data_IF_063006044328
#
_entry.id   IF_063006044328
#
_cell.length_a   1.000
_cell.length_b   1.000
_cell.length_c   1.000
_cell.angle_alpha   90.00
_cell.angle_beta   90.00
_cell.angle_gamma   90.00
#
_symmetry.space_group_name_H-M   'P 1'
#
loop_
_entity.id
_entity.type
_entity.pdbx_description
1 polymer ?
#
# COMPACT_ATOMS: atom_id res chain seq x y z
N UNK A 1 -24.54 -3.97 -100.76
CA UNK A 1 -24.26 -4.43 -99.44
C UNK A 1 -22.82 -3.76 -98.84
N UNK A 2 -23.47 -2.68 -98.08
CA UNK A 2 -22.47 -2.10 -97.59
C UNK A 2 -22.02 -1.83 -96.26
N UNK A 3 -20.91 -2.23 -95.47
CA UNK A 3 -20.75 -2.75 -94.25
C UNK A 3 -20.42 -1.21 -93.60
N UNK A 4 -21.11 -1.05 -92.81
CA UNK A 4 -20.92 0.14 -92.00
C UNK A 4 -19.90 -0.25 -90.68
N UNK A 5 -18.68 0.70 -90.32
CA UNK A 5 -18.15 0.34 -89.50
C UNK A 5 -18.52 1.32 -88.26
N UNK A 6 -18.93 0.74 -86.85
CA UNK A 6 -18.93 1.80 -86.01
C UNK A 6 -17.57 1.44 -85.05
N UNK A 7 -17.30 2.39 -84.81
CA UNK A 7 -16.12 3.18 -83.45
C UNK A 7 -16.77 3.32 -82.10
N UNK A 8 -16.17 2.36 -81.33
CA UNK A 8 -16.44 2.61 -79.86
C UNK A 8 -15.44 3.22 -79.21
N UNK A 9 -15.89 4.28 -78.49
CA UNK A 9 -14.82 4.93 -77.96
C UNK A 9 -15.08 4.34 -76.29
N UNK A 10 -13.92 3.77 -75.84
CA UNK A 10 -13.78 3.75 -74.52
C UNK A 10 -12.76 4.83 -73.45
N UNK A 11 -13.84 5.27 -73.13
CA UNK A 11 -13.06 6.40 -71.62
C UNK A 11 -12.96 5.66 -70.42
N UNK A 12 -11.27 5.87 -70.15
CA UNK A 12 -10.91 5.21 -69.12
C UNK A 12 -11.05 6.35 -67.88
N UNK A 13 -12.00 5.88 -67.04
CA UNK A 13 -11.99 6.80 -66.18
C UNK A 13 -10.75 6.22 -64.54
N UNK A 14 -9.52 6.64 -64.84
CA UNK A 14 -8.89 6.80 -63.46
C UNK A 14 -9.18 7.78 -62.56
N UNK A 15 -10.17 6.51 -61.46
CA UNK A 15 -10.45 6.67 -59.73
C UNK A 15 -9.38 6.92 -59.07
N UNK A 16 -8.08 7.89 -58.92
CA UNK A 16 -7.62 7.58 -57.94
C UNK A 16 -8.26 8.22 -56.97
N UNK A 17 -8.47 6.78 -56.15
CA UNK A 17 -9.42 6.44 -54.73
C UNK A 17 -7.82 6.88 -53.53
N UNK A 18 -7.81 8.12 -53.12
CA UNK A 18 -7.28 8.05 -51.90
C UNK A 18 -7.42 7.84 -50.57
N UNK A 19 -6.47 6.43 -50.77
CA UNK A 19 -6.33 6.19 -49.13
C UNK A 19 -6.50 7.08 -48.00
N UNK A 20 -7.27 7.97 -47.56
CA UNK A 20 -7.08 8.92 -46.10
C UNK A 20 -6.99 7.93 -44.96
N UNK A 21 -5.63 8.09 -44.63
CA UNK A 21 -5.18 6.95 -43.37
C UNK A 21 -6.00 7.67 -42.39
N UNK A 22 -6.96 7.66 -42.36
CA UNK A 22 -7.58 7.97 -40.63
C UNK A 22 -6.95 7.92 -39.60
N UNK A 23 -6.15 9.38 -39.37
CA UNK A 23 -5.23 9.81 -38.27
C UNK A 23 -6.26 9.39 -36.78
N UNK A 24 -5.59 8.25 -36.57
CA UNK A 24 -5.74 7.69 -34.87
C UNK A 24 -6.28 8.86 -34.15
N UNK A 25 -7.72 8.74 -33.71
CA UNK A 25 -7.82 9.67 -32.41
C UNK A 25 -7.03 9.57 -30.98
N UNK A 26 -6.45 10.97 -30.46
CA UNK A 26 -5.53 10.90 -29.57
C UNK A 26 -6.04 10.47 -28.16
N UNK A 27 -5.41 9.01 -28.04
CA UNK A 27 -5.18 8.21 -26.55
C UNK A 27 -5.85 9.51 -25.14
N UNK A 28 -7.11 9.10 -25.20
CA UNK A 28 -7.47 9.37 -23.92
C UNK A 28 -6.81 9.87 -22.66
N UNK A 29 -6.02 10.95 -21.74
CA UNK A 29 -5.09 10.40 -20.73
C UNK A 29 -5.78 10.00 -19.79
N UNK A 30 -6.99 10.57 -19.42
CA UNK A 30 -7.53 10.19 -18.50
C UNK A 30 -9.04 9.41 -18.78
N UNK A 31 -9.18 8.33 -18.21
CA UNK A 31 -11.16 8.12 -18.37
C UNK A 31 -11.54 7.28 -17.34
N UNK A 32 -12.77 7.61 -16.60
CA UNK A 32 -13.73 7.64 -15.72
C UNK A 32 -13.20 8.24 -14.37
N UNK A 33 -12.54 9.46 -14.11
CA UNK A 33 -12.27 9.73 -13.22
C UNK A 33 -11.78 11.14 -13.72
N UNK A 34 -11.71 12.68 -12.59
CA UNK A 34 -11.75 13.27 -13.31
C UNK A 34 -10.48 14.51 -11.99
N UNK A 35 -9.67 15.14 -12.75
CA UNK A 35 -8.69 15.81 -11.72
C UNK A 35 -9.44 16.72 -11.01
N UNK A 36 -9.19 16.75 -9.38
CA UNK A 36 -9.42 17.23 -8.43
C UNK A 36 -8.35 18.47 -7.89
N UNK A 37 -6.90 18.30 -8.21
CA UNK A 37 -6.06 18.75 -8.59
C UNK A 37 -4.61 18.30 -8.28
N UNK A 38 -3.83 19.29 -8.71
CA UNK A 38 -2.55 18.62 -9.43
C UNK A 38 -1.19 19.24 -8.27
N UNK A 39 -0.34 18.76 -7.78
CA UNK A 39 0.47 19.37 -6.84
C UNK A 39 2.11 19.12 -7.52
N UNK A 40 2.93 19.97 -7.34
CA UNK A 40 4.16 20.24 -8.01
C UNK A 40 5.31 20.83 -7.18
N UNK A 41 6.05 20.07 -6.69
CA UNK A 41 7.07 20.79 -5.96
C UNK A 41 8.20 21.62 -6.04
N UNK A 42 7.78 23.02 -5.61
CA UNK A 42 8.75 24.21 -6.38
C UNK A 42 10.22 23.28 -6.40
N UNK A 43 10.89 22.72 -5.83
CA UNK A 43 12.39 22.13 -5.70
C UNK A 43 12.26 20.57 -5.11
N UNK A 44 13.07 19.99 -5.65
CA UNK A 44 13.30 18.44 -4.91
C UNK A 44 12.49 17.99 -5.18
N UNK A 45 12.01 16.84 -4.65
CA UNK A 45 10.76 15.35 -4.93
C UNK A 45 9.87 15.35 -3.82
N UNK A 46 8.56 15.15 -4.40
CA UNK A 46 7.65 14.57 -3.71
C UNK A 46 7.54 13.35 -3.08
N UNK A 47 7.86 12.67 -1.56
CA UNK A 47 8.38 11.62 -1.42
C UNK A 47 6.89 10.67 -1.30
N UNK A 48 7.23 9.35 -0.74
CA UNK A 48 6.71 8.44 -1.01
C UNK A 48 5.70 8.12 0.41
N UNK A 49 6.02 8.83 1.51
CA UNK A 49 4.68 8.72 2.22
C UNK A 49 3.76 10.04 1.78
N UNK A 50 2.70 9.85 1.62
CA UNK A 50 1.07 10.70 1.54
C UNK A 50 0.06 10.23 2.52
N UNK A 51 -0.34 11.07 3.02
CA UNK A 51 -1.73 11.22 4.29
C UNK A 51 -2.68 12.08 3.97
N UNK A 52 -3.53 11.25 4.09
CA UNK A 52 -4.70 12.64 3.87
C UNK A 52 -6.10 11.93 4.86
N UNK A 53 -6.72 13.13 4.67
CA UNK A 53 -8.38 13.02 5.56
C UNK A 53 -9.02 13.75 4.97
N UNK A 54 -10.28 14.39 4.97
CA UNK A 54 -11.43 14.22 4.26
C UNK A 54 -11.28 15.90 3.93
N UNK A 55 -10.32 16.66 4.11
CA UNK A 55 -10.03 18.03 4.32
C UNK A 55 -8.66 18.09 3.26
N UNK A 56 -7.75 17.49 3.92
CA UNK A 56 -6.47 17.78 3.00
C UNK A 56 -5.57 16.61 2.69
N UNK A 57 -4.69 16.73 2.06
CA UNK A 57 -4.01 16.41 1.82
C UNK A 57 -2.28 16.46 2.24
N UNK A 58 -1.45 15.36 2.85
CA UNK A 58 -0.38 15.63 2.93
C UNK A 58 0.56 15.06 3.16
N UNK A 59 2.08 15.42 2.09
CA UNK A 59 3.22 14.89 1.70
C UNK A 59 4.32 15.47 1.86
N UNK A 60 5.41 14.49 2.17
CA UNK A 60 6.66 14.95 2.11
C UNK A 60 7.48 16.13 0.59
N UNK A 61 8.31 16.99 0.57
CA UNK A 61 8.99 17.38 -0.47
C UNK A 61 10.22 17.36 0.18
N UNK A 62 11.13 16.66 -0.19
CA UNK A 62 12.65 15.89 0.23
C UNK A 62 13.48 16.54 -0.59
N UNK A 63 14.67 17.22 -0.30
CA UNK A 63 16.06 17.75 -1.40
C UNK A 63 17.25 16.28 -0.84
N UNK A 64 17.80 15.54 -1.59
CA UNK A 64 18.66 14.85 -1.28
C UNK A 64 19.78 14.87 -0.54
N UNK A 65 19.77 14.52 1.05
CA UNK A 65 20.26 14.49 2.21
C UNK A 65 20.42 16.42 3.08
N UNK A 66 19.78 16.74 2.52
CA UNK A 66 19.93 18.49 3.17
C UNK A 66 18.46 18.88 3.92
N UNK A 67 16.94 18.54 3.20
CA UNK A 67 16.23 19.29 3.61
C UNK A 67 14.92 18.37 3.26
N UNK A 68 14.06 18.68 4.36
CA UNK A 68 12.63 17.72 4.11
C UNK A 68 11.22 18.42 5.16
N UNK A 69 10.64 18.88 4.03
CA UNK A 69 9.55 19.93 4.15
C UNK A 69 8.04 18.57 4.13
N UNK A 70 7.46 19.48 5.27
CA UNK A 70 6.38 18.59 5.38
C UNK A 70 4.89 19.51 4.73
N UNK A 71 4.14 19.08 2.96
CA UNK A 71 3.09 19.92 2.54
C UNK A 71 2.03 19.46 2.56
N UNK A 72 1.28 20.53 3.18
CA UNK A 72 -0.78 20.30 3.55
C UNK A 72 -1.00 21.08 2.82
N UNK A 73 -1.71 20.83 2.08
CA UNK A 73 -2.88 20.93 1.10
C UNK A 73 -4.29 21.21 1.81
N UNK A 74 -4.82 21.84 1.73
CA UNK A 74 -6.20 21.88 1.89
C UNK A 74 -6.90 22.16 0.51
N UNK A 75 -7.93 21.22 0.99
CA UNK A 75 -9.23 21.35 -0.40
C UNK A 75 -10.00 22.77 -0.01
N UNK A 76 -10.73 22.48 0.41
CA UNK A 76 -11.55 23.52 1.11
C UNK A 76 -10.96 25.50 0.27
N UNK A 77 -9.62 25.22 1.22
CA UNK A 77 -9.21 26.93 0.84
C UNK A 77 -8.05 26.59 -0.38
N UNK A 78 -7.95 25.60 -0.95
CA UNK A 78 -6.91 25.41 -2.15
C UNK A 78 -5.44 26.15 -1.73
N UNK A 79 -5.25 25.96 -0.84
CA UNK A 79 -3.72 26.53 -0.14
C UNK A 79 -2.67 25.82 0.94
N UNK A 80 -1.99 25.64 0.48
CA UNK A 80 -0.43 24.85 1.03
C UNK A 80 -0.19 25.77 2.62
N UNK A 81 0.18 24.82 2.71
CA UNK A 81 1.12 25.03 4.46
C UNK A 81 2.30 23.96 4.66
N UNK A 82 3.22 24.68 4.64
CA UNK A 82 5.09 24.35 4.41
C UNK A 82 5.29 24.34 5.77
N UNK A 83 5.83 22.79 6.53
CA UNK A 83 6.55 22.86 7.68
C UNK A 83 7.64 22.36 7.30
N UNK A 84 8.58 22.91 8.01
CA UNK A 84 10.41 21.53 8.18
C UNK A 84 10.14 21.12 9.26
N UNK A 85 10.38 19.48 8.45
CA UNK A 85 10.68 18.09 9.27
C UNK A 85 11.95 18.11 8.98
N UNK A 86 13.06 18.68 8.61
CA UNK A 86 14.64 18.67 8.42
C UNK A 86 14.94 17.78 9.94
N UNK A 87 14.46 18.66 11.12
CA UNK A 87 15.35 17.81 12.51
C UNK A 87 14.11 16.69 13.13
N UNK A 88 13.59 16.43 12.30
CA UNK A 88 12.81 14.62 12.30
C UNK A 88 13.80 13.95 11.70
N UNK A 89 13.21 14.38 10.51
CA UNK A 89 13.86 13.21 9.20
C UNK A 89 14.04 13.58 8.26
N UNK A 90 15.37 13.38 7.50
CA UNK A 90 15.63 13.43 6.05
C UNK A 90 15.20 12.24 5.49
N UNK A 91 14.27 10.96 5.97
CA UNK A 91 14.32 9.97 5.06
C UNK A 91 12.59 9.52 5.76
N UNK A 92 11.63 10.14 5.97
CA UNK A 92 10.11 9.55 6.25
C UNK A 92 9.97 8.48 5.09
N UNK A 93 9.40 7.28 6.06
CA UNK A 93 8.84 6.56 5.38
C UNK A 93 7.00 5.85 5.73
N UNK A 94 6.67 6.59 6.46
CA UNK A 94 5.09 6.93 6.83
C UNK A 94 5.21 8.20 7.30
N UNK A 95 3.85 8.58 7.37
CA UNK A 95 3.04 10.01 7.52
C UNK A 95 1.27 9.60 7.66
N UNK A 96 1.07 10.42 8.87
CA UNK A 96 -0.55 10.20 9.60
C UNK A 96 -1.19 11.32 9.83
N UNK A 97 -1.75 11.87 9.11
CA UNK A 97 -2.83 13.15 9.94
C UNK A 97 -3.32 12.73 11.03
N UNK A 98 -3.28 13.52 12.16
CA UNK A 98 -3.81 13.34 13.45
C UNK A 98 -4.36 14.56 13.93
N UNK A 99 -5.43 14.96 13.72
CA UNK A 99 -5.96 16.45 13.80
C UNK A 99 -5.31 17.21 13.31
N UNK A 100 -4.84 18.38 13.95
CA UNK A 100 -4.29 19.36 13.61
C UNK A 100 -2.73 19.44 13.39
N UNK A 101 -2.22 18.01 13.84
CA UNK A 101 -1.03 17.81 13.53
C UNK A 101 -0.59 16.46 13.00
N UNK A 102 0.60 16.44 12.46
CA UNK A 102 1.01 15.12 11.66
C UNK A 102 1.64 14.28 12.16
N UNK A 103 2.10 13.22 12.50
CA UNK A 103 3.04 11.90 12.53
C UNK A 103 3.82 11.66 11.86
N UNK A 104 4.99 11.81 11.73
CA UNK A 104 5.92 11.72 10.91
C UNK A 104 6.80 10.38 11.16
N UNK A 105 6.78 9.57 10.84
CA UNK A 105 8.26 8.14 10.60
C UNK A 105 8.99 8.10 9.66
N UNK A 106 10.29 8.04 10.22
CA UNK A 106 11.27 8.16 9.60
C UNK A 106 12.20 7.10 10.09
N UNK A 107 13.37 7.26 8.83
CA UNK A 107 14.55 5.80 8.91
C UNK A 107 15.92 6.80 9.40
N UNK A 108 16.51 6.19 10.18
CA UNK A 108 18.15 6.93 10.58
C UNK A 108 18.90 5.85 9.39
N UNK A 109 20.26 6.63 9.62
CA UNK A 109 20.76 5.71 8.73
C UNK A 109 21.24 4.12 9.06
N UNK A 110 21.31 3.67 10.55
CA UNK A 110 21.47 2.62 10.91
C UNK A 110 20.47 1.62 10.16
N UNK A 111 19.30 2.21 9.82
CA UNK A 111 17.96 1.33 9.83
C UNK A 111 16.81 1.76 10.70
N UNK A 112 16.99 2.21 11.77
CA UNK A 112 16.04 2.22 13.06
C UNK A 112 15.01 3.33 12.86
N UNK A 113 14.05 2.90 13.25
CA UNK A 113 12.81 4.10 13.14
C UNK A 113 12.72 5.06 13.67
N UNK A 114 12.39 6.33 13.61
CA UNK A 114 12.28 7.43 14.55
C UNK A 114 10.88 7.91 14.33
N UNK A 115 10.19 8.47 15.19
CA UNK A 115 8.58 9.24 14.70
C UNK A 115 8.68 10.72 15.87
N UNK A 116 8.43 11.38 14.82
CA UNK A 116 7.75 12.66 15.69
C UNK A 116 6.35 13.04 15.44
N UNK A 117 5.66 13.79 16.29
CA UNK A 117 4.04 14.60 15.97
C UNK A 117 4.61 15.90 15.78
N UNK A 118 4.06 16.48 14.99
CA UNK A 118 4.70 18.00 15.03
C UNK A 118 2.98 18.88 14.53
N UNK A 119 3.40 20.12 15.12
CA UNK A 119 1.92 20.76 14.96
C UNK A 119 2.26 21.60 13.39
N UNK A 120 0.88 21.05 13.12
CA UNK A 120 0.79 21.56 11.59
C UNK A 120 0.61 23.47 11.30
N UNK A 121 0.08 24.26 12.16
CA UNK A 121 -0.33 25.27 12.95
C UNK A 121 0.34 25.94 13.68
N UNK A 122 0.41 26.92 14.36
CA UNK A 122 1.09 27.34 15.08
C UNK A 122 0.13 27.83 15.92
N UNK A 123 0.14 27.11 17.57
CA UNK A 123 0.05 27.31 18.81
C UNK A 123 0.36 28.08 19.90
N UNK A 124 -0.44 29.12 20.20
CA UNK A 124 0.08 30.05 21.15
C UNK A 124 1.34 30.29 20.73
N UNK A 125 2.59 30.05 21.67
CA UNK A 125 3.84 30.63 21.66
C UNK A 125 4.61 29.77 20.42
N UNK A 126 4.36 28.50 20.08
CA UNK A 126 4.52 27.20 19.50
C UNK A 126 4.18 27.46 18.27
N UNK A 127 5.72 27.29 17.43
CA UNK A 127 5.38 27.78 15.46
C UNK A 127 4.44 26.34 15.24
N UNK A 128 4.67 26.58 13.98
CA UNK A 128 4.43 25.28 13.00
C UNK A 128 5.75 24.51 12.89
N UNK A 129 5.35 23.54 12.83
CA UNK A 129 6.75 22.54 12.89
C UNK A 129 7.15 22.18 14.24
N UNK A 130 6.60 22.92 15.20
CA UNK A 130 6.79 22.41 16.95
C UNK A 130 7.02 21.58 16.83
N UNK A 131 7.92 20.28 17.64
CA UNK A 131 7.82 18.84 17.52
C UNK A 131 7.19 18.92 19.09
N UNK A 132 6.10 18.11 18.91
CA UNK A 132 5.23 17.93 20.37
C UNK A 132 5.89 16.65 21.12
N UNK A 133 6.29 15.74 20.58
CA UNK A 133 7.31 14.48 21.12
C UNK A 133 7.69 14.19 20.04
N UNK A 134 8.95 13.34 20.42
CA UNK A 134 9.83 12.22 19.79
C UNK A 134 9.86 10.96 20.25
N UNK A 135 9.62 9.99 19.04
CA UNK A 135 10.02 8.55 19.64
C UNK A 135 10.85 7.63 18.99
N UNK A 136 11.72 6.96 19.27
CA UNK A 136 13.17 6.56 19.22
C UNK A 136 14.51 6.77 19.63
N UNK A 137 15.37 6.09 19.18
CA UNK A 137 15.21 4.66 18.25
C UNK A 137 14.62 3.37 18.17
N UNK A 138 14.25 3.12 17.47
CA UNK A 138 13.27 1.78 17.92
C UNK A 138 13.55 0.31 16.28
N UNK A 139 13.61 -0.87 16.71
CA UNK A 139 13.34 -1.42 15.15
C UNK A 139 12.22 -1.41 14.07
N UNK A 140 11.46 -1.04 15.16
CA UNK A 140 10.00 -0.49 14.50
C UNK A 140 9.04 0.26 15.08
N UNK A 141 8.51 1.26 14.54
CA UNK A 141 7.45 2.20 14.61
C UNK A 141 6.06 2.13 14.07
N UNK A 142 4.87 1.48 14.18
CA UNK A 142 4.09 1.26 13.60
C UNK A 142 3.02 2.15 14.18
N UNK A 143 1.69 2.99 13.39
CA UNK A 143 0.32 3.43 13.99
C UNK A 143 -0.19 1.86 13.49
N UNK A 144 -1.37 1.82 14.72
CA UNK A 144 -2.31 0.95 14.58
C UNK A 144 -3.78 1.20 15.43
N UNK A 145 -4.82 0.00 15.30
CA UNK A 145 -6.10 0.82 16.30
C UNK A 145 -6.15 -0.49 17.08
N UNK A 146 -5.83 0.13 18.50
CA UNK A 146 -6.39 -1.20 19.45
C UNK A 146 -7.39 -0.57 20.16
N UNK A 147 -8.25 -1.29 20.52
CA UNK A 147 -9.19 -0.78 20.89
C UNK A 147 -10.15 0.05 20.83
N UNK A 148 -10.12 0.32 19.44
CA UNK A 148 -10.96 1.38 18.80
C UNK A 148 -10.59 2.76 18.61
N UNK A 149 -8.93 3.09 19.55
CA UNK A 149 -8.31 4.16 19.13
C UNK A 149 -6.74 4.30 18.58
N UNK A 150 -6.77 4.95 17.84
CA UNK A 150 -5.28 5.05 16.97
C UNK A 150 -3.85 5.01 17.87
N UNK A 151 -2.84 4.06 17.83
CA UNK A 151 -1.82 3.80 19.08
C UNK A 151 -0.24 3.89 18.28
N UNK A 152 0.54 3.99 18.98
CA UNK A 152 1.56 3.71 17.97
C UNK A 152 2.13 2.11 19.01
N UNK A 153 2.71 1.71 18.19
CA UNK A 153 2.94 0.75 18.57
C UNK A 153 4.63 0.67 18.16
N UNK A 154 5.95 0.74 19.43
CA UNK A 154 6.94 0.70 19.03
C UNK A 154 8.07 -0.81 19.22
N UNK A 155 8.44 -1.01 18.49
CA UNK A 155 8.80 -2.83 19.13
C UNK A 155 10.46 -2.38 19.12
N UNK A 156 11.44 -2.76 19.68
CA UNK A 156 12.29 -3.08 20.06
C UNK A 156 12.76 -3.92 19.84
N UNK A 157 13.86 -5.04 19.14
CA UNK A 157 14.42 -6.19 18.90
C UNK A 157 15.84 -6.22 19.53
N UNK A 158 16.12 -6.71 19.90
CA UNK A 158 18.24 -6.51 20.71
C UNK A 158 18.55 -8.15 20.41
N UNK A 159 19.91 -8.66 20.34
CA UNK A 159 19.94 -9.58 20.22
C UNK A 159 19.97 -9.77 21.95
N UNK A 160 20.50 -10.71 21.90
CA UNK A 160 20.27 -11.80 23.64
C UNK A 160 21.58 -13.06 23.21
N UNK A 161 21.77 -13.61 24.74
CA UNK A 161 22.65 -14.88 24.44
C UNK A 161 21.92 -15.68 23.70
N UNK A 162 20.57 -16.64 23.73
CA UNK A 162 19.86 -17.56 23.69
C UNK A 162 19.03 -17.13 22.75
N UNK A 163 19.08 -15.93 21.90
CA UNK A 163 18.33 -15.15 20.56
C UNK A 163 18.23 -14.28 20.59
N UNK A 164 17.23 -13.53 20.47
CA UNK A 164 16.51 -12.27 20.18
C UNK A 164 15.13 -11.77 21.16
N UNK A 165 15.57 -10.39 22.22
CA UNK A 165 14.54 -9.98 22.63
C UNK A 165 13.71 -9.12 22.41
N UNK A 166 12.59 -9.50 22.42
CA UNK A 166 11.67 -8.52 21.31
C UNK A 166 10.71 -7.56 23.07
N UNK A 167 10.44 -6.14 22.30
CA UNK A 167 10.06 -5.51 23.55
C UNK A 167 8.87 -4.30 22.72
N UNK A 168 8.21 -3.83 23.81
CA UNK A 168 7.39 -3.07 22.74
C UNK A 168 6.77 -2.44 24.14
N UNK A 169 6.72 -1.03 23.35
CA UNK A 169 5.68 -0.01 24.22
C UNK A 169 3.94 0.33 23.30
N UNK A 170 3.03 0.45 24.00
CA UNK A 170 1.99 1.29 23.11
C UNK A 170 1.85 2.66 23.85
N UNK A 171 2.19 3.61 22.40
CA UNK A 171 2.07 4.50 22.83
C UNK A 171 0.57 5.68 22.44
N UNK A 172 0.53 6.67 23.38
CA UNK A 172 -1.25 7.22 22.98
C UNK A 172 -0.09 8.29 21.51
N UNK A 173 -1.31 8.10 20.58
CA UNK A 173 -0.40 9.16 18.97
C UNK A 173 -0.70 10.42 19.75
N UNK A 174 -1.77 10.91 19.93
CA UNK A 174 -2.15 12.41 20.51
C UNK A 174 -1.37 13.12 21.44
N UNK A 175 -0.47 12.09 22.42
CA UNK A 175 -0.20 12.93 23.45
C UNK A 175 1.57 12.27 23.37
N UNK A 176 1.67 11.27 22.75
CA UNK A 176 3.27 10.65 22.81
C UNK A 176 3.47 9.62 24.14
N UNK A 177 2.26 9.92 25.30
CA UNK A 177 2.40 9.25 26.45
C UNK A 177 2.49 7.61 26.48
N UNK A 178 3.23 6.92 27.07
CA UNK A 178 2.88 5.37 27.31
C UNK A 178 1.63 5.09 27.91
N UNK A 179 1.02 4.03 27.17
CA UNK A 179 -0.69 3.47 27.53
C UNK A 179 -0.37 2.42 28.24
N UNK A 180 0.83 1.40 27.84
CA UNK A 180 1.29 0.02 28.24
C UNK A 180 2.42 -0.31 27.71
N UNK A 181 3.26 -1.03 28.52
CA UNK A 181 4.29 -1.63 28.30
C UNK A 181 4.08 -3.30 27.98
N UNK A 182 4.57 -4.03 27.09
CA UNK A 182 4.73 -5.04 26.58
C UNK A 182 5.12 -5.96 27.18
N UNK A 183 5.00 -7.77 27.87
CA UNK A 183 5.72 -8.19 28.15
C UNK A 183 7.13 -8.40 27.34
N UNK A 184 8.12 -8.60 28.28
CA UNK A 184 9.50 -9.22 27.01
C UNK A 184 9.25 -10.39 26.77
N UNK A 185 9.66 -10.74 25.78
CA UNK A 185 9.43 -12.18 24.48
C UNK A 185 10.94 -12.41 24.08
N UNK A 186 11.49 -13.16 24.46
CA UNK A 186 12.48 -13.74 24.07
C UNK A 186 12.51 -15.20 23.36
N UNK A 187 12.81 -14.85 21.86
CA UNK A 187 12.89 -16.45 20.74
C UNK A 187 14.53 -16.69 20.92
N UNK A 188 14.07 -17.91 21.10
CA UNK A 188 15.23 -18.69 20.27
C UNK A 188 16.16 -18.35 19.17
N UNK A 189 17.11 -18.66 18.56
CA UNK A 189 17.53 -18.97 17.26
C UNK A 189 16.71 -19.83 16.44
N UNK A 190 15.88 -20.94 17.14
CA UNK A 190 15.28 -20.85 15.82
C UNK A 190 13.29 -20.73 15.76
N UNK A 191 13.63 -19.15 16.53
CA UNK A 191 12.16 -18.20 16.79
C UNK A 191 10.95 -19.26 17.91
N UNK A 192 11.76 -19.86 18.83
CA UNK A 192 10.53 -20.65 19.86
C UNK A 192 10.92 -19.62 21.21
N UNK A 193 9.77 -19.36 21.87
CA UNK A 193 9.89 -19.10 23.20
C UNK A 193 9.30 -20.45 23.91
N UNK A 194 10.89 -20.06 24.98
CA UNK A 194 10.40 -21.69 25.41
C UNK A 194 9.48 -21.65 26.50
N UNK A 195 9.15 -20.86 27.34
CA UNK A 195 8.38 -20.67 28.54
C UNK A 195 7.02 -20.77 28.11
N UNK A 196 6.20 -20.77 26.40
CA UNK A 196 5.25 -20.69 26.30
C UNK A 196 4.96 -22.10 25.42
N UNK A 197 6.35 -22.48 24.92
CA UNK A 197 6.40 -23.84 23.92
C UNK A 197 5.66 -23.33 22.33
N UNK A 198 5.82 -22.06 22.04
CA UNK A 198 5.33 -21.70 20.91
C UNK A 198 6.63 -20.87 19.89
N UNK A 199 6.74 -21.55 18.56
CA UNK A 199 7.56 -21.50 17.61
C UNK A 199 6.55 -20.36 16.46
N UNK A 200 7.68 -18.63 16.44
CA UNK A 200 6.74 -17.90 15.95
C UNK A 200 7.20 -18.23 14.84
N UNK A 201 6.00 -17.82 14.11
CA UNK A 201 5.97 -17.62 12.48
C UNK A 201 6.06 -16.27 11.58
N UNK A 202 4.93 -15.34 12.17
CA UNK A 202 5.11 -13.72 12.20
C UNK A 202 4.13 -13.44 12.95
N UNK A 203 4.35 -11.93 13.16
CA UNK A 203 3.86 -10.71 14.09
C UNK A 203 2.68 -10.17 13.27
N UNK A 204 2.13 -9.70 13.92
CA UNK A 204 0.42 -8.48 13.38
C UNK A 204 0.43 -7.30 14.39
N UNK A 205 -0.54 -6.55 14.32
CA UNK A 205 -0.80 -5.40 14.93
C UNK A 205 0.45 -4.74 15.12
N UNK A 206 1.78 -4.12 14.60
CA UNK A 206 2.64 -3.49 14.41
C UNK A 206 3.22 -4.17 15.92
N UNK A 207 3.67 -5.54 15.87
CA UNK A 207 4.26 -6.31 16.60
C UNK A 207 3.96 -6.78 18.05
N UNK A 208 2.51 -6.05 17.83
CA UNK A 208 1.97 -6.72 19.30
C UNK A 208 1.68 -8.46 19.75
N UNK A 209 1.02 -9.09 18.64
CA UNK A 209 0.87 -10.16 19.04
C UNK A 209 1.95 -10.91 17.79
N UNK A 210 2.54 -12.12 18.05
CA UNK A 210 3.20 -13.26 17.89
C UNK A 210 2.07 -13.94 17.46
N UNK A 211 2.33 -14.83 16.32
CA UNK A 211 1.43 -16.02 15.87
C UNK A 211 2.22 -17.25 15.41
N UNK A 212 2.51 -18.27 15.61
CA UNK A 212 2.72 -19.59 15.56
C UNK A 212 1.68 -20.73 15.90
N UNK A 213 3.20 -22.27 16.27
CA UNK A 213 2.33 -23.20 16.59
C UNK A 213 2.96 -23.64 18.10
N UNK A 214 2.01 -23.65 18.87
CA UNK A 214 2.40 -23.95 20.11
C UNK A 214 1.90 -25.44 20.86
N UNK A 215 3.32 -26.44 20.91
CA UNK A 215 3.15 -27.14 21.00
C UNK A 215 2.46 -27.84 22.10
N UNK A 216 1.72 -28.98 21.48
CA UNK A 216 0.48 -29.55 22.95
C UNK A 216 1.12 -30.38 23.89
N UNK A 217 0.17 -30.15 24.98
CA UNK A 217 0.50 -30.60 26.42
C UNK A 217 0.64 -31.86 26.78
N UNK A 218 1.06 -32.20 27.75
CA UNK A 218 0.91 -33.78 28.08
C UNK A 218 -0.35 -34.20 28.39
N UNK A 219 -1.21 -34.55 28.23
CA UNK A 219 -2.74 -35.26 29.47
C UNK A 219 -2.36 -36.60 29.86
N UNK A 220 -2.10 -36.06 31.44
CA UNK A 220 -2.07 -37.43 31.77
C UNK A 220 -3.00 -38.62 32.11
N UNK A 221 -4.30 -37.95 31.89
CA UNK A 221 -5.56 -38.93 32.22
C UNK A 221 -5.49 -39.92 30.57
N UNK A 222 -4.96 -39.19 29.69
CA UNK A 222 -5.50 -40.06 28.24
C UNK A 222 -3.77 -40.67 27.98
N UNK A 223 -2.98 -40.45 28.33
CA UNK A 223 -1.73 -40.90 29.02
C UNK A 223 -1.36 -40.63 27.00
N UNK A 224 -1.60 -39.70 26.54
CA UNK A 224 -1.17 -38.46 24.90
C UNK A 224 -0.77 -37.57 25.31
N UNK A 225 -0.10 -36.89 24.00
CA UNK A 225 0.22 -35.36 23.96
C UNK A 225 -0.96 -35.25 23.18
N UNK A 226 -1.38 -33.88 23.51
CA UNK A 226 -2.80 -33.14 22.82
C UNK A 226 -1.95 -32.63 21.23
N UNK A 227 -2.80 -32.47 20.21
CA UNK A 227 -2.22 -31.84 19.20
C UNK A 227 -1.72 -30.46 19.35
N UNK A 228 -0.68 -30.18 18.26
CA UNK A 228 -0.03 -28.95 18.35
C UNK A 228 -1.70 -27.97 17.91
N UNK A 229 -1.86 -26.84 18.57
CA UNK A 229 -2.34 -25.89 18.18
C UNK A 229 -1.51 -24.44 17.66
N UNK A 230 -2.19 -23.51 16.63
CA UNK A 230 -2.09 -22.19 16.54
C UNK A 230 -2.49 -21.38 17.71
N UNK A 231 -1.35 -20.46 17.75
CA UNK A 231 -1.54 -19.80 18.95
C UNK A 231 -1.10 -18.01 18.64
N UNK A 232 -2.28 -17.45 19.24
CA UNK A 232 -1.70 -15.99 19.28
C UNK A 232 -1.43 -15.43 20.40
N UNK A 233 -0.34 -15.23 20.92
CA UNK A 233 0.51 -14.50 21.80
C UNK A 233 0.54 -12.90 22.10
N UNK A 234 -0.60 -12.06 22.64
CA UNK A 234 -0.70 -11.00 22.46
C UNK A 234 0.28 -10.30 24.10
N UNK A 235 1.43 -9.46 23.40
CA UNK A 235 2.47 -8.92 24.37
C UNK A 235 2.05 -8.04 25.20
N UNK A 236 1.07 -7.34 25.02
CA UNK A 236 0.30 -5.92 25.64
C UNK A 236 -0.68 -6.93 26.87
N UNK A 237 -0.78 -7.50 26.69
CA UNK A 237 -1.82 -8.21 27.59
C UNK A 237 -1.65 -9.64 28.49
N UNK A 238 -0.48 -10.38 27.74
CA UNK A 238 -0.19 -11.50 28.04
C UNK A 238 -0.83 -12.71 27.55
N UNK A 239 -2.13 -12.31 27.43
CA UNK A 239 -2.63 -13.70 26.79
C UNK A 239 -2.39 -14.04 25.65
N UNK A 240 -2.88 -16.02 25.77
CA UNK A 240 -2.75 -16.73 24.59
C UNK A 240 -4.11 -16.97 24.12
N UNK A 241 -4.46 -16.81 22.84
CA UNK A 241 -5.44 -17.37 22.00
C UNK A 241 -5.07 -18.55 21.18
N UNK A 242 -5.69 -19.46 21.75
CA UNK A 242 -5.63 -21.35 20.36
C UNK A 242 -6.54 -21.49 20.13
N UNK A 243 -6.49 -22.11 18.77
CA UNK A 243 -7.00 -22.77 17.68
C UNK A 243 -7.24 -23.70 17.50
N UNK A 244 -7.59 -25.11 17.07
CA UNK A 244 -7.24 -26.61 16.86
C UNK A 244 -6.42 -26.06 15.41
N UNK A 245 -5.31 -26.76 14.60
CA UNK A 245 -5.23 -27.15 13.24
C UNK A 245 -5.93 -27.95 12.60
N UNK A 246 -6.54 -27.86 11.90
CA UNK A 246 -7.74 -28.43 10.90
C UNK A 246 -6.82 -28.89 9.55
N UNK A 247 -6.14 -28.41 9.22
CA UNK A 247 -5.40 -28.51 8.30
C UNK A 247 -4.01 -28.22 7.92
N UNK A 248 -3.11 -29.30 8.41
CA UNK A 248 -1.60 -28.51 8.22
C UNK A 248 -1.09 -27.79 7.26
N UNK A 249 -1.40 -27.89 5.92
CA UNK A 249 -0.97 -27.75 4.09
C UNK A 249 -1.54 -26.45 4.40
N UNK A 250 -2.90 -26.16 4.49
CA UNK A 250 -3.03 -25.04 4.64
C UNK A 250 -3.06 -24.23 5.56
N UNK A 251 -2.81 -24.07 6.94
CA UNK A 251 -2.25 -24.10 7.52
C UNK A 251 -0.77 -23.40 6.95
N UNK A 252 0.21 -23.93 6.88
CA UNK A 252 1.38 -23.72 6.37
C UNK A 252 1.46 -22.56 5.36
N UNK A 253 0.60 -22.65 4.17
CA UNK A 253 0.11 -21.80 2.76
C UNK A 253 -0.10 -20.75 3.67
N UNK A 254 -1.28 -20.57 4.33
CA UNK A 254 -1.33 -19.23 5.28
C UNK A 254 -0.45 -18.68 6.05
N UNK A 255 0.19 -19.31 6.59
CA UNK A 255 1.61 -18.33 7.27
C UNK A 255 2.40 -18.05 6.81
N UNK A 256 2.54 -18.78 5.48
CA UNK A 256 3.28 -18.41 4.64
C UNK A 256 2.93 -17.12 3.90
N UNK A 257 2.05 -16.63 3.67
CA UNK A 257 1.31 -15.79 2.93
C UNK A 257 1.44 -14.83 4.03
N UNK A 258 1.16 -14.63 5.23
CA UNK A 258 1.56 -13.78 6.38
C UNK A 258 2.45 -13.57 6.47
N UNK A 259 3.32 -14.25 6.73
CA UNK A 259 5.05 -13.80 6.58
C UNK A 259 5.72 -12.77 5.75
N UNK A 260 5.28 -12.97 4.10
CA UNK A 260 5.25 -12.66 2.87
C UNK A 260 4.42 -11.50 2.90
N UNK A 261 3.47 -11.23 3.63
CA UNK A 261 3.06 -9.61 3.41
C UNK A 261 3.30 -8.79 4.23
N UNK A 262 4.35 -8.86 5.03
CA UNK A 262 4.78 -7.96 6.23
C UNK A 262 4.18 -7.73 8.09
N UNK A 263 3.61 -9.21 8.21
CA UNK A 263 2.88 -9.50 9.20
C UNK A 263 1.43 -8.44 8.90
N UNK A 264 1.05 -8.35 7.84
CA UNK A 264 -0.26 -7.13 7.65
C UNK A 264 -1.48 -8.46 7.59
N UNK A 265 -2.48 -8.30 8.28
CA UNK A 265 -3.91 -9.55 8.06
C UNK A 265 -4.68 -9.96 7.07
N UNK A 266 -4.76 -8.04 6.73
CA UNK A 266 -5.76 -7.43 5.56
C UNK A 266 -4.66 -7.13 4.39
N UNK A 267 -4.26 -7.70 2.70
CA UNK A 267 -3.95 -7.31 2.09
C UNK A 267 -4.67 -7.68 0.49
N UNK A 268 -3.93 -7.32 -0.38
CA UNK A 268 -3.87 -8.31 -1.39
C UNK A 268 -2.74 -8.62 -2.12
N UNK A 269 -2.89 -10.16 -2.51
CA UNK A 269 -1.98 -10.44 -3.45
C UNK A 269 -2.05 -11.61 -4.45
N UNK A 270 -1.34 -11.06 -5.37
CA UNK A 270 -1.48 -12.79 -6.63
C UNK A 270 -1.03 -13.65 -6.08
N UNK A 271 -1.70 -15.00 -6.36
CA UNK A 271 -1.93 -16.27 -6.19
C UNK A 271 -0.39 -16.88 -6.81
N UNK A 272 0.50 -17.51 -5.90
CA UNK A 272 1.88 -18.06 -6.33
C UNK A 272 1.84 -18.73 -7.83
N UNK A 273 1.09 -19.08 -8.91
CA UNK A 273 0.96 -19.09 -9.58
C UNK A 273 0.65 -18.47 -10.55
N UNK A 274 0.16 -17.42 -10.22
CA UNK A 274 0.05 -16.20 -10.94
C UNK A 274 -1.44 -16.15 -11.36
N UNK A 275 -2.27 -17.53 -11.09
CA UNK A 275 -3.26 -17.41 -11.83
C UNK A 275 -5.06 -16.68 -11.17
N UNK A 276 -4.81 -15.94 -10.13
CA UNK A 276 -5.77 -15.08 -9.98
C UNK A 276 -5.76 -13.84 -9.09
N UNK A 277 -5.99 -12.97 -8.44
CA UNK A 277 -5.94 -12.25 -7.50
C UNK A 277 -6.33 -12.65 -6.10
N UNK A 278 -6.03 -12.72 -4.64
CA UNK A 278 -6.96 -13.04 -3.58
C UNK A 278 -6.73 -11.60 -2.74
N UNK A 279 -8.04 -11.34 -2.29
CA UNK A 279 -8.35 -10.49 -1.10
C UNK A 279 -8.53 -10.95 0.42
N UNK A 280 -7.13 -10.93 0.73
CA UNK A 280 -6.95 -11.33 2.39
C UNK A 280 -7.44 -10.66 2.97
N UNK A 281 -8.45 -11.13 4.01
CA UNK A 281 -8.78 -10.37 5.45
C UNK A 281 -8.97 -11.02 6.64
N UNK A 282 -8.32 -10.87 7.80
CA UNK A 282 -7.90 -11.38 8.99
C UNK A 282 -7.59 -12.57 8.87
N UNK A 283 -6.23 -12.48 7.75
CA UNK A 283 -5.70 -14.46 7.32
C UNK A 283 -6.36 -14.73 6.53
N UNK A 284 -7.75 -14.78 6.70
CA UNK A 284 -8.34 -15.92 4.62
C UNK A 284 -8.37 -14.98 3.68
N UNK A 285 -8.29 -16.15 2.55
CA UNK A 285 -8.22 -15.73 1.27
C UNK A 285 -9.70 -15.28 1.02
N UNK A 286 -9.92 -14.43 -0.29
CA UNK A 286 -11.00 -15.01 -1.06
C UNK A 286 -10.52 -14.02 -2.38
N UNK A 287 -11.18 -15.19 -3.79
CA UNK A 287 -10.52 -14.43 -4.81
C UNK A 287 -11.42 -13.49 -5.25
N UNK A 288 -10.35 -12.92 -6.16
CA UNK A 288 -11.25 -11.78 -6.83
C UNK A 288 -11.67 -12.20 -8.23
N UNK A 289 -12.54 -11.85 -8.80
CA UNK A 289 -12.85 -11.79 -10.29
C UNK A 289 -12.96 -10.02 -10.84
N UNK A 290 -12.29 -10.29 -12.17
CA UNK A 290 -12.39 -9.32 -12.90
C UNK A 290 -13.43 -9.20 -13.51
N UNK A 291 -13.84 -8.31 -14.51
CA UNK A 291 -14.40 -7.94 -15.86
C UNK A 291 -13.47 -7.76 -16.99
N UNK A 292 -12.04 -7.74 -16.70
CA UNK A 292 -11.00 -8.33 -17.94
C UNK A 292 -9.97 -9.14 -17.24
N UNK A 293 -9.67 -9.69 -18.38
CA UNK A 293 -8.46 -10.93 -18.37
C UNK A 293 -7.16 -10.41 -17.49
N UNK A 294 -7.27 -11.00 -16.39
CA UNK A 294 -5.88 -10.43 -15.70
C UNK A 294 -4.30 -10.62 -16.44
N UNK A 295 -3.95 -11.36 -17.38
CA UNK A 295 -3.21 -12.03 -18.43
C UNK A 295 -3.24 -10.38 -18.95
N UNK A 296 -4.01 -9.64 -19.02
CA UNK A 296 -3.57 -8.29 -20.13
C UNK A 296 -2.55 -7.50 -19.49
N UNK A 297 -2.43 -7.81 -17.70
CA UNK A 297 -1.87 -6.77 -16.70
C UNK A 297 -0.64 -7.24 -16.49
N UNK A 298 0.57 -6.57 -16.20
CA UNK A 298 2.02 -6.41 -15.56
C UNK A 298 1.92 -6.64 -14.04
N UNK A 299 2.10 -8.18 -14.02
CA UNK A 299 1.69 -8.58 -12.62
C UNK A 299 2.53 -8.15 -11.44
N UNK A 300 3.83 -7.29 -11.96
CA UNK A 300 4.75 -6.72 -10.80
C UNK A 300 4.15 -4.97 -10.51
N UNK A 301 3.47 -4.42 -11.26
CA UNK A 301 2.81 -3.32 -11.11
C UNK A 301 2.01 -3.59 -10.37
N UNK A 302 1.50 -4.45 -9.83
CA UNK A 302 -0.18 -4.75 -8.65
C UNK A 302 0.33 -3.74 -7.68
N UNK A 303 -0.48 -3.03 -6.86
CA UNK A 303 -0.89 -2.36 -5.86
C UNK A 303 -1.70 -2.63 -5.60
N UNK A 304 -1.76 -2.35 -4.09
CA UNK A 304 -3.09 -2.95 -3.35
C UNK A 304 -2.93 -2.32 -1.72
N UNK A 305 -4.63 -1.59 -1.80
CA UNK A 305 -4.78 -0.92 -0.36
C UNK A 305 -6.24 -1.71 -0.15
N UNK A 306 -6.37 -2.28 1.26
CA UNK A 306 -7.59 -2.78 1.51
C UNK A 306 -8.29 -1.81 2.23
N UNK A 307 -9.34 -1.40 2.27
CA UNK A 307 -10.37 -0.65 2.55
C UNK A 307 -11.65 -1.29 3.67
N UNK A 308 -11.54 -0.06 5.15
CA UNK A 308 -12.23 -0.81 5.92
C UNK A 308 -13.93 -1.31 5.91
N UNK A 309 -14.19 -1.22 5.00
CA UNK A 309 -15.59 -1.63 4.22
C UNK A 309 -14.82 -3.13 4.43
N UNK A 310 -13.72 -3.61 3.89
CA UNK A 310 -13.48 -5.20 3.65
C UNK A 310 -13.14 -5.62 2.09
N UNK A 311 -13.68 -4.47 1.68
CA UNK A 311 -13.03 -4.25 0.40
C UNK A 311 -11.46 -3.97 -0.06
N UNK A 312 -11.49 -3.76 -1.12
CA UNK A 312 -10.17 -2.90 -1.76
C UNK A 312 -10.12 -2.18 -2.72
N UNK A 313 -9.16 -1.33 -3.43
CA UNK A 313 -8.54 -0.73 -4.31
C UNK A 313 -7.74 -1.15 -4.89
N UNK A 314 -7.54 -1.62 -6.33
CA UNK A 314 -5.99 -2.39 -6.89
C UNK A 314 -6.41 -1.58 -7.88
N UNK A 315 -4.65 -1.33 -8.02
CA UNK A 315 -3.82 -0.58 -9.79
C UNK A 315 -2.96 -1.92 -10.84
N UNK A 316 -2.94 -1.85 -11.48
CA UNK A 316 -2.26 -2.19 -12.45
C UNK A 316 -2.09 -1.58 -13.85
N UNK A 317 -0.77 -2.25 -14.33
CA UNK A 317 -0.13 -0.99 -15.53
C UNK A 317 -0.68 -2.61 -16.87
N UNK A 318 -1.41 -1.83 -17.53
CA UNK A 318 -1.52 -2.80 -18.70
C UNK A 318 -0.16 -3.02 -19.22
N UNK A 319 0.36 -4.63 -19.69
CA UNK A 319 1.35 -5.11 -20.49
C UNK A 319 0.85 -4.62 -21.88
N UNK A 320 1.54 -3.56 -22.20
CA UNK A 320 1.63 -3.59 -23.74
C UNK A 320 2.13 -3.89 -24.44
N UNK A 321 3.03 -5.65 -24.57
CA UNK A 321 2.76 -6.86 -25.29
C UNK A 321 2.43 -8.11 -24.68
N UNK A 322 1.14 -7.50 -23.98
CA UNK A 322 0.42 -9.14 -23.64
C UNK A 322 0.63 -9.93 -24.84
N UNK A 323 -0.43 -11.01 -24.31
CA UNK A 323 -0.80 -12.05 -25.49
C UNK A 323 -1.95 -11.79 -26.31
N UNK A 324 -2.88 -11.08 -26.08
CA UNK A 324 -3.66 -10.45 -27.19
C UNK A 324 -3.41 -9.40 -27.91
N UNK A 325 -2.42 -8.67 -27.51
CA UNK A 325 -1.01 -7.48 -27.98
C UNK A 325 -0.14 -8.20 -29.02
N UNK A 326 -0.15 -9.19 -29.09
CA UNK A 326 1.25 -10.29 -29.37
C UNK A 326 0.75 -10.79 -31.27
N UNK A 327 -0.74 -11.17 -30.40
CA UNK A 327 -1.85 -11.67 -31.47
C UNK A 327 -1.90 -11.04 -32.64
N UNK A 328 -2.24 -9.69 -31.98
CA UNK A 328 -2.84 -9.03 -33.27
C UNK A 328 -1.67 -7.48 -33.75
N UNK A 329 -0.65 -7.95 -33.45
CA UNK A 329 0.95 -7.37 -34.18
C UNK A 329 1.01 -5.62 -33.44
N UNK A 330 0.36 -5.62 -32.02
CA UNK A 330 -0.11 -4.03 -31.70
C UNK A 330 -0.25 -3.69 -30.61
N UNK A 331 0.90 -3.20 -29.80
CA UNK A 331 1.19 -2.99 -28.77
C UNK A 331 -0.29 -2.19 -28.02
N UNK A 332 -0.87 -2.67 -27.06
CA UNK A 332 -1.64 -1.88 -26.15
C UNK A 332 -0.90 -0.77 -25.69
N UNK A 333 -1.70 0.36 -25.29
CA UNK A 333 -1.47 1.47 -24.33
C UNK A 333 -0.97 1.36 -23.07
N UNK A 334 -0.20 1.75 -22.82
CA UNK A 334 0.54 1.97 -21.44
C UNK A 334 -0.50 2.28 -20.51
N UNK A 335 -1.64 1.72 -20.21
CA UNK A 335 -2.59 2.47 -19.05
C UNK A 335 -2.18 1.75 -17.61
N UNK A 336 -2.41 2.86 -16.31
CA UNK A 336 -2.37 2.73 -15.27
C UNK A 336 -4.25 1.86 -14.78
N UNK A 337 -4.60 1.02 -14.68
CA UNK A 337 -6.27 0.52 -14.52
C UNK A 337 -6.31 0.89 -13.20
N UNK A 338 -6.90 1.33 -12.68
CA UNK A 338 -7.45 1.01 -11.13
C UNK A 338 -9.23 0.82 -10.93
N UNK A 339 -8.77 -0.37 -10.37
CA UNK A 339 -10.18 -0.90 -9.72
C UNK A 339 -10.67 -0.99 -8.49
N UNK A 340 -12.22 -0.73 -8.31
CA UNK A 340 -12.51 -1.06 -7.06
C UNK A 340 -12.57 -2.80 -6.67
N UNK A 341 -12.98 -3.16 -5.65
CA UNK A 341 -12.81 -4.58 -5.09
C UNK A 341 -14.34 -4.01 -3.93
N UNK A 342 -15.42 -4.86 -4.14
CA UNK A 342 -15.99 -4.87 -3.12
C UNK A 342 -15.90 -6.03 -2.26
N UNK A 343 -16.52 -6.16 -1.07
CA UNK A 343 -16.49 -7.13 -0.20
C UNK A 343 -16.73 -8.25 -0.80
N UNK A 344 -17.69 -8.26 -1.69
CA UNK A 344 -17.91 -10.17 -2.57
C UNK A 344 -17.36 -10.53 -3.34
N UNK A 345 -15.99 -9.94 -3.61
CA UNK A 345 -14.69 -10.02 -4.62
C UNK A 345 -14.60 -9.47 -5.63
N UNK A 346 -15.60 -8.68 -6.46
CA UNK A 346 -15.53 -8.60 -7.68
C UNK A 346 -15.36 -7.21 -7.64
N UNK A 347 -14.01 -6.94 -8.83
CA UNK A 347 -13.62 -5.91 -9.08
C UNK A 347 -13.93 -5.11 -10.55
N UNK A 348 -14.19 -3.93 -10.25
CA UNK A 348 -14.89 -3.01 -10.69
C UNK A 348 -13.74 -1.80 -11.46
N UNK A 349 -13.42 -1.65 -12.74
CA UNK A 349 -12.39 -0.60 -12.86
C UNK A 349 -12.91 0.89 -13.20
N UNK A 350 -12.73 1.34 -12.14
CA UNK A 350 -13.22 2.50 -12.09
C UNK A 350 -12.22 4.01 -12.93
N UNK A 351 -11.18 3.68 -12.92
CA UNK A 351 -10.10 4.31 -13.45
C UNK A 351 -9.43 4.12 -14.40
N UNK A 352 -8.75 4.96 -15.32
CA UNK A 352 -7.56 4.39 -16.27
C UNK A 352 -6.95 5.83 -16.89
N UNK A 353 -5.53 5.65 -16.76
CA UNK A 353 -4.57 6.83 -16.38
C UNK A 353 -3.39 6.44 -17.20
N UNK A 354 -3.42 7.15 -18.42
CA UNK A 354 -2.21 7.03 -19.63
C UNK A 354 -1.15 7.43 -19.19
N UNK A 355 -0.09 6.08 -18.95
CA UNK A 355 0.92 6.01 -17.55
C UNK A 355 1.99 5.41 -19.13
N UNK A 356 2.15 5.96 -20.19
CA UNK A 356 3.15 5.84 -20.94
C UNK A 356 5.03 6.41 -20.49
N UNK A 357 5.31 4.74 -20.26
CA UNK A 357 6.84 4.75 -19.99
C UNK A 357 6.83 5.75 -18.49
N UNK A 358 5.53 5.76 -17.35
CA UNK A 358 5.70 6.31 -16.26
C UNK A 358 5.51 5.48 -15.64
N UNK A 359 6.46 5.86 -14.35
CA UNK A 359 5.67 4.43 -13.07
C UNK A 359 4.99 5.52 -11.88
N UNK A 360 3.58 4.86 -11.28
CA UNK A 360 2.98 5.49 -10.60
C UNK A 360 2.90 4.80 -9.09
N UNK A 361 2.79 5.46 -7.95
CA UNK A 361 2.08 5.15 -6.76
C UNK A 361 1.30 5.66 -6.62
N UNK A 362 0.37 4.43 -5.99
CA UNK A 362 -1.41 4.93 -5.82
C UNK A 362 -1.54 5.09 -4.39
N UNK A 363 -2.32 5.49 -4.24
CA UNK A 363 -3.03 5.42 -2.65
C UNK A 363 -4.69 6.35 -2.58
N UNK A 364 -5.32 6.06 -1.43
CA UNK A 364 -6.69 6.54 -1.74
C UNK A 364 -6.30 8.10 -0.88
N UNK A 365 -7.65 8.77 -0.80
CA UNK A 365 -7.94 9.80 -0.08
C UNK A 365 -8.99 9.11 1.09
N UNK A 366 -8.85 9.95 2.35
CA UNK A 366 -9.64 9.48 3.47
C UNK A 366 -11.07 10.24 3.30
N UNK A 367 -12.30 10.34 2.45
CA UNK A 367 -12.91 10.73 2.14
C UNK A 367 -14.43 9.99 2.50
N UNK A 368 -15.58 10.34 2.71
CA UNK A 368 -16.88 9.71 2.90
C UNK A 368 -17.46 9.05 1.98
N UNK A 369 -17.32 9.28 0.57
CA UNK A 369 -17.66 8.21 -0.70
C UNK A 369 -16.82 7.50 -0.98
N UNK A 370 -15.49 7.15 -0.64
CA UNK A 370 -14.57 6.52 -0.94
C UNK A 370 -14.38 5.77 -1.98
N UNK A 371 -14.30 7.44 -2.78
CA UNK A 371 -14.15 7.63 -4.32
C UNK A 371 -12.54 8.36 -4.92
N UNK A 372 -11.95 8.97 -4.15
CA UNK A 372 -10.97 9.60 -4.16
C UNK A 372 -9.99 8.85 -4.02
N UNK A 373 -8.47 8.90 -4.97
CA UNK A 373 -7.83 8.60 -4.68
C UNK A 373 -6.04 9.54 -5.38
N UNK A 374 -5.09 9.14 -5.05
CA UNK A 374 -3.97 9.98 -5.28
C UNK A 374 -2.86 9.48 -6.44
N UNK A 375 -2.55 9.89 -7.36
CA UNK A 375 -1.42 9.22 -8.14
C UNK A 375 -0.30 10.33 -7.83
N UNK A 376 0.87 9.25 -7.60
CA UNK A 376 2.65 9.60 -7.12
C UNK A 376 2.97 9.49 -8.47
N UNK A 377 3.45 10.43 -9.36
CA UNK A 377 4.03 10.00 -10.97
C UNK A 377 5.60 10.08 -10.59
N UNK A 378 5.96 9.17 -10.14
CA UNK A 378 7.82 8.31 -9.71
C UNK A 378 8.51 8.93 -10.69
N UNK A 379 9.90 9.17 -10.28
CA UNK A 379 10.86 9.43 -11.37
C UNK A 379 11.76 7.80 -12.06
N UNK A 380 11.81 8.47 -13.28
CA UNK A 380 12.71 6.99 -13.50
C UNK A 380 14.04 6.53 -13.01
N UNK A 381 14.24 5.99 -12.89
CA UNK A 381 15.29 5.57 -12.25
C UNK A 381 16.13 6.02 -10.33
N UNK A 382 14.89 6.27 -10.19
CA UNK A 382 15.00 6.62 -8.51
C UNK A 382 13.97 5.91 -7.36
N UNK A 383 14.50 5.39 -6.68
CA UNK A 383 14.25 4.11 -5.74
C UNK A 383 13.19 5.03 -4.77
N UNK A 384 13.06 6.12 -5.22
CA UNK A 384 12.49 6.91 -3.64
C UNK A 384 11.47 8.24 -4.75
N UNK A 385 10.32 8.83 -4.55
CA UNK A 385 9.93 9.98 -4.64
C UNK A 385 9.48 9.97 -6.01
N UNK A 386 8.67 10.83 -6.79
CA UNK A 386 8.12 11.63 -7.92
C UNK A 386 8.00 13.08 -7.94
N UNK A 387 7.34 13.62 -8.86
CA UNK A 387 7.94 14.69 -9.68
C UNK A 387 6.12 15.31 -9.74
N UNK A 388 5.34 14.85 -9.46
CA UNK A 388 3.89 15.28 -8.90
C UNK A 388 3.03 14.54 -8.29
N UNK A 389 2.27 15.19 -7.59
CA UNK A 389 1.16 14.13 -7.27
C UNK A 389 -0.14 14.92 -7.43
N UNK A 390 -1.37 14.01 -7.70
CA UNK A 390 -2.46 14.48 -8.34
C UNK A 390 -3.35 13.29 -7.86
N UNK A 391 -4.54 14.56 -7.23
CA UNK A 391 -5.50 13.90 -6.63
C UNK A 391 -6.43 13.94 -7.67
N UNK A 392 -7.26 12.62 -7.70
CA UNK A 392 -8.22 11.98 -8.73
C UNK A 392 -9.77 11.75 -8.02
N UNK A 393 -10.94 12.09 -8.42
CA UNK A 393 -11.99 11.64 -8.39
C UNK A 393 -12.80 10.55 -9.38
N UNK A 394 -12.83 9.29 -8.91
CA UNK A 394 -13.70 8.39 -9.49
C UNK A 394 -15.32 8.41 -9.90
N UNK A 395 -15.59 8.52 -10.89
CA UNK A 395 -16.95 8.45 -11.61
C UNK A 395 -18.39 7.37 -11.02
#
# INVERSE_FOLDING_TARGET
>A
MTVRRGVLSFVVLSGLSGLALAQQAPLPPLVGATEVVKLNPPAGFIDDPVATDSERIAYVVAETGSKAELHVYSYALKAEQVVDITGVTLRPVALQLVGPRALVIGVTEDGSNIAALVELAPKGKQKAGAVVYKLGPATHITPIVRDGKARLAVHRATASTSGTRHELDLIAIETGKRIAAGRSFELDTASKQAKLELTVNHWSDGFTKAHGIKAGAWDRKEDTRSPDVEAAYDLITGKVEIKRIEDLYEQRRRFQALADSGNQPDFVRMAWDNSGLQLWKAGKPKPITFDEPLSTYDAKSMQAIVTADGGAWIAFKVDPVNAAAVARKKADPEYFDIFRVSADGKAQRKARVLAKGMRHRFGLVADKAGDKFWLLERNLGMDRGGRSLTVLQAQ
#
